data_IF_344496680288
#
_entry.id   IF_344496680288
#
_cell.length_a   1.000
_cell.length_b   1.000
_cell.length_c   1.000
_cell.angle_alpha   90.00
_cell.angle_beta   90.00
_cell.angle_gamma   90.00
#
_symmetry.space_group_name_H-M   'P 1'
#
loop_
_entity.id
_entity.type
_entity.pdbx_description
1 polymer ?
#
# COMPACT_ATOMS: atom_id res chain seq x y z
N UNK A 1 10.21 2.13 9.59
CA UNK A 1 10.89 3.21 7.92
C UNK A 1 9.92 3.02 7.22
N UNK A 2 10.21 3.94 6.02
CA UNK A 2 9.29 4.35 5.06
C UNK A 2 10.00 4.55 2.99
N UNK A 3 9.15 3.82 2.81
CA UNK A 3 9.40 3.49 1.31
C UNK A 3 8.31 4.60 0.43
N UNK A 4 8.66 4.99 -0.34
CA UNK A 4 8.14 5.98 -0.99
C UNK A 4 8.49 6.88 -2.30
N UNK A 5 8.57 7.24 -2.90
CA UNK A 5 8.94 7.89 -4.34
C UNK A 5 10.02 8.75 -4.23
N UNK A 6 10.23 9.40 -2.81
CA UNK A 6 11.78 9.96 -2.89
C UNK A 6 12.54 9.43 -1.99
N UNK A 7 12.22 8.27 -1.67
CA UNK A 7 13.34 6.95 -0.90
C UNK A 7 12.05 5.74 -1.63
N UNK A 8 12.74 5.18 -2.79
CA UNK A 8 12.04 4.44 -3.46
C UNK A 8 12.24 2.93 -2.89
N UNK A 9 13.36 2.71 -2.27
CA UNK A 9 13.84 1.31 -2.07
C UNK A 9 13.87 1.32 0.09
N UNK A 10 13.60 0.41 0.49
CA UNK A 10 14.52 0.32 1.98
C UNK A 10 16.07 -0.42 1.79
N UNK A 11 16.70 0.13 2.57
CA UNK A 11 18.50 -0.56 2.20
C UNK A 11 17.95 -1.74 2.47
N UNK A 12 17.50 -2.90 3.14
CA UNK A 12 17.40 -4.07 2.98
C UNK A 12 17.01 -4.96 1.69
N UNK A 13 16.70 -4.13 1.02
CA UNK A 13 15.91 -4.39 -0.83
C UNK A 13 14.56 -5.11 -0.18
N UNK A 14 14.54 -5.11 1.33
CA UNK A 14 12.73 -5.78 1.11
C UNK A 14 11.47 -5.23 0.54
N UNK A 15 11.33 -4.20 0.52
CA UNK A 15 10.22 -2.73 0.15
C UNK A 15 10.92 -2.07 -1.24
N UNK A 16 10.14 -2.24 -2.50
CA UNK A 16 10.50 -0.94 -3.03
C UNK A 16 9.39 -0.80 -3.54
N UNK A 17 9.42 0.66 -4.11
CA UNK A 17 8.50 1.81 -5.37
C UNK A 17 8.29 1.60 -6.52
N UNK A 18 7.73 0.94 -7.22
CA UNK A 18 8.29 0.44 -8.44
C UNK A 18 7.72 1.59 -10.02
N UNK A 19 7.26 2.90 -8.85
CA UNK A 19 6.39 3.94 -9.51
C UNK A 19 4.89 3.47 -9.94
N UNK A 20 4.84 4.92 -10.40
CA UNK A 20 3.37 5.55 -10.87
C UNK A 20 2.98 5.33 -12.61
N UNK A 21 2.00 4.53 -12.27
CA UNK A 21 1.87 4.57 -14.30
C UNK A 21 0.15 4.58 -14.40
N UNK A 22 -0.13 5.23 -15.36
CA UNK A 22 -1.43 6.32 -15.61
C UNK A 22 -1.74 4.86 -16.99
N UNK A 23 -2.89 4.42 -17.53
CA UNK A 23 -3.59 3.68 -18.49
C UNK A 23 -4.77 3.93 -18.01
N UNK A 24 -5.67 4.55 -19.68
CA UNK A 24 -7.07 4.43 -19.54
C UNK A 24 -7.67 5.42 -18.36
N UNK A 25 -6.95 5.97 -17.58
CA UNK A 25 -7.76 7.54 -17.02
C UNK A 25 -7.33 6.90 -15.61
N UNK A 26 -7.17 5.68 -14.85
CA UNK A 26 -6.55 5.04 -14.12
C UNK A 26 -5.35 5.29 -13.56
N UNK A 27 -5.22 5.00 -12.38
CA UNK A 27 -3.53 5.42 -11.97
C UNK A 27 -3.07 4.38 -10.78
N UNK A 28 -2.29 3.13 -11.55
CA UNK A 28 -1.73 2.13 -10.33
C UNK A 28 0.06 2.85 -10.04
N UNK A 29 0.12 2.77 -8.45
CA UNK A 29 1.08 2.90 -7.90
C UNK A 29 1.31 1.63 -7.62
N UNK A 30 2.26 1.01 -7.53
CA UNK A 30 2.96 -0.36 -7.56
C UNK A 30 4.23 -0.11 -6.49
N UNK A 31 4.00 -0.97 -5.26
CA UNK A 31 4.75 -1.18 -4.43
C UNK A 31 4.91 -3.17 -4.88
N UNK A 32 6.59 -2.95 -4.49
CA UNK A 32 6.97 -4.85 -4.38
C UNK A 32 7.56 -4.81 -2.98
N UNK A 33 7.07 -6.14 -2.28
CA UNK A 33 7.21 -6.67 -1.10
C UNK A 33 7.94 -7.80 -1.33
N UNK A 34 9.71 -8.03 -0.74
CA UNK A 34 9.78 -9.50 -0.56
C UNK A 34 9.74 -9.82 0.74
N UNK A 35 8.34 -10.42 1.27
CA UNK A 35 8.60 -10.97 2.75
C UNK A 35 9.63 -11.55 3.55
N UNK A 36 10.23 -12.05 2.78
CA UNK A 36 11.15 -13.04 3.29
C UNK A 36 12.72 -12.80 3.70
N UNK A 37 12.77 -11.07 3.13
CA UNK A 37 13.79 -10.14 3.50
C UNK A 37 13.77 -9.26 4.34
N UNK A 38 12.52 -9.00 5.42
CA UNK A 38 11.80 -8.16 6.29
C UNK A 38 12.62 -8.43 7.10
N UNK A 39 13.31 -8.12 7.83
CA UNK A 39 14.16 -8.20 9.18
C UNK A 39 13.14 -9.07 10.48
N UNK A 40 13.96 -10.02 11.08
CA UNK A 40 12.77 -10.17 12.51
C UNK A 40 12.59 -9.71 13.45
N UNK A 41 12.44 -8.31 13.27
CA UNK A 41 12.07 -7.14 14.55
C UNK A 41 10.93 -6.70 13.99
N UNK A 42 11.03 -6.90 12.56
CA UNK A 42 9.89 -6.00 12.08
C UNK A 42 8.19 -7.06 12.16
N UNK A 43 7.52 -7.16 12.31
CA UNK A 43 6.18 -7.47 12.97
C UNK A 43 5.03 -6.79 11.15
N UNK A 44 5.17 -6.22 11.22
CA UNK A 44 3.76 -5.19 10.02
C UNK A 44 4.79 -4.67 9.60
N UNK A 45 3.88 -5.06 8.08
CA UNK A 45 4.87 -3.75 7.18
C UNK A 45 3.16 -3.26 6.53
N UNK A 46 2.51 -1.81 6.74
CA UNK A 46 1.60 -0.71 6.29
C UNK A 46 1.67 -0.17 4.81
N UNK A 47 0.61 -0.86 4.19
CA UNK A 47 0.42 -0.08 2.47
C UNK A 47 -0.55 1.34 2.65
N UNK A 48 -0.06 2.63 2.87
CA UNK A 48 -0.36 3.63 2.79
C UNK A 48 -0.41 4.75 1.28
N UNK A 49 -1.58 5.34 0.89
CA UNK A 49 -1.48 6.07 -0.17
C UNK A 49 -1.76 7.24 0.53
N UNK A 50 -1.50 8.61 -0.26
CA UNK A 50 -1.54 9.98 0.01
C UNK A 50 -2.24 10.81 -1.16
N UNK A 51 -2.39 11.89 -1.07
CA UNK A 51 -2.76 12.18 -2.39
C UNK A 51 -2.53 13.96 -1.80
N UNK A 52 -1.59 14.29 -2.68
CA UNK A 52 -0.90 15.53 -3.47
C UNK A 52 -1.75 16.80 -3.68
N UNK A 53 -2.40 17.09 -3.69
CA UNK A 53 -3.29 18.62 -4.53
C UNK A 53 -4.65 17.95 -4.55
N UNK A 54 -5.31 17.32 -3.67
CA UNK A 54 -6.55 16.59 -3.62
C UNK A 54 -7.02 16.16 -2.60
N UNK A 55 -8.77 15.07 -2.61
CA UNK A 55 -9.08 14.36 -1.30
C UNK A 55 -9.26 13.05 -2.05
N UNK A 56 -8.79 11.82 -1.36
CA UNK A 56 -9.18 10.19 -2.14
C UNK A 56 -11.02 10.31 -2.51
N UNK A 57 -11.55 11.20 -2.18
CA UNK A 57 -13.03 11.20 -2.79
C UNK A 57 -13.22 11.67 -4.05
N UNK A 58 -12.00 12.28 -4.88
CA UNK A 58 -12.18 12.71 -6.36
C UNK A 58 -11.02 11.52 -7.01
N UNK A 59 -11.16 10.36 -6.29
CA UNK A 59 -10.23 9.03 -6.81
C UNK A 59 -11.81 7.97 -7.18
N UNK A 60 -11.88 7.94 -8.34
CA UNK A 60 -13.02 6.68 -8.41
C UNK A 60 -12.39 5.26 -8.57
N UNK A 61 -13.11 4.48 -7.72
CA UNK A 61 -12.56 3.11 -7.97
C UNK A 61 -10.89 3.05 -7.16
N UNK A 62 -11.18 3.58 -6.07
CA UNK A 62 -10.02 3.58 -5.25
C UNK A 62 -9.86 1.77 -4.65
N UNK A 63 -8.76 1.16 -5.11
CA UNK A 63 -8.46 -0.06 -4.28
C UNK A 63 -7.21 -0.27 -4.27
N UNK A 64 -6.89 -1.39 -3.45
CA UNK A 64 -5.63 -1.95 -3.47
C UNK A 64 -5.94 -3.54 -3.82
N UNK A 65 -4.69 -4.29 -4.52
CA UNK A 65 -4.74 -5.49 -4.87
C UNK A 65 -3.49 -6.13 -4.78
N UNK A 66 -3.35 -7.18 -4.13
CA UNK A 66 -2.10 -7.36 -3.66
C UNK A 66 -1.87 -9.11 -4.58
N UNK A 67 -0.75 -9.38 -5.68
CA UNK A 67 -0.30 -10.25 -6.18
C UNK A 67 0.76 -11.04 -5.61
N UNK A 68 0.63 -12.17 -6.00
CA UNK A 68 1.47 -13.35 -6.23
C UNK A 68 2.96 -12.75 -6.59
N UNK A 69 3.83 -12.35 -6.97
CA UNK A 69 4.71 -11.64 -7.42
C UNK A 69 5.61 -13.31 -8.71
N UNK A 70 5.40 -14.34 -8.00
CA UNK A 70 5.78 -15.24 -8.94
C UNK A 70 4.67 -16.06 -9.64
N UNK A 71 3.48 -15.77 -9.62
CA UNK A 71 2.57 -16.26 -10.13
C UNK A 71 1.73 -15.41 -10.64
N UNK A 72 2.08 -14.53 -10.21
CA UNK A 72 0.94 -13.36 -10.74
C UNK A 72 -0.72 -13.33 -10.39
N UNK A 73 -0.77 -14.50 -9.59
CA UNK A 73 -2.34 -14.27 -8.99
C UNK A 73 -2.34 -13.44 -7.77
N UNK A 74 -3.78 -13.16 -8.18
CA UNK A 74 -4.88 -12.20 -6.96
C UNK A 74 -4.63 -12.87 -5.48
N UNK A 75 -4.24 -12.63 -4.74
CA UNK A 75 -4.16 -13.17 -3.35
C UNK A 75 -5.38 -12.24 -2.47
N UNK A 76 -5.59 -11.03 -3.05
CA UNK A 76 -6.62 -10.03 -2.44
C UNK A 76 -6.96 -8.93 -2.82
N UNK A 77 -7.96 -8.58 -2.93
CA UNK A 77 -8.26 -7.14 -3.16
C UNK A 77 -9.29 -6.34 -2.12
N UNK A 78 -9.20 -5.51 -1.81
CA UNK A 78 -10.21 -4.46 -1.63
C UNK A 78 -10.26 -3.17 -2.21
N UNK A 79 -11.91 -2.72 -2.20
CA UNK A 79 -12.45 -1.78 -3.04
C UNK A 79 -12.58 -0.75 -2.08
N UNK A 80 -12.21 0.62 -1.81
CA UNK A 80 -12.75 1.59 -0.52
C UNK A 80 -13.95 2.30 -1.18
N UNK A 81 -14.52 2.12 -0.85
CA UNK A 81 -15.80 2.71 -1.31
C UNK A 81 -16.39 4.16 -0.27
N UNK A 82 -15.94 4.04 0.72
CA UNK A 82 -16.63 5.25 1.45
C UNK A 82 -14.93 6.43 1.71
N UNK A 83 -14.18 6.64 0.72
CA UNK A 83 -13.09 7.46 0.82
C UNK A 83 -14.07 8.88 0.28
N UNK A 84 -13.92 9.84 1.59
CA UNK A 84 -14.50 11.37 1.11
C UNK A 84 -13.25 12.27 1.43
N UNK A 85 -13.03 13.39 1.80
CA UNK A 85 -12.14 14.44 2.43
C UNK A 85 -11.20 14.03 2.92
N UNK A 86 -10.62 12.62 2.90
CA UNK A 86 -9.43 11.94 3.62
C UNK A 86 -8.36 12.54 2.44
N UNK A 87 -7.06 12.99 2.91
CA UNK A 87 -5.84 13.06 2.29
C UNK A 87 -4.90 11.80 2.29
N UNK A 88 -5.14 11.11 2.79
CA UNK A 88 -4.32 9.50 3.21
C UNK A 88 -5.57 8.60 3.79
N UNK A 89 -4.67 7.74 3.27
CA UNK A 89 -5.62 6.20 3.45
C UNK A 89 -4.38 4.78 3.78
N UNK A 90 -4.84 4.44 4.60
CA UNK A 90 -4.01 2.99 5.06
C UNK A 90 -5.37 1.82 4.29
N UNK A 91 -4.53 1.50 3.03
CA UNK A 91 -5.50 0.83 2.25
C UNK A 91 -5.03 -0.61 2.98
N UNK A 92 -4.12 -1.21 3.00
CA UNK A 92 -4.04 -2.64 4.02
C UNK A 92 -2.50 -2.70 4.39
N UNK A 93 -2.15 -3.95 5.38
CA UNK A 93 -1.17 -4.36 5.71
C UNK A 93 -0.97 -5.65 5.63
N UNK A 94 0.80 -5.95 5.33
CA UNK A 94 1.31 -6.99 5.89
C UNK A 94 1.31 -7.54 7.54
N UNK A 95 1.40 -8.62 8.39
CA UNK A 95 1.67 -8.74 9.86
C UNK A 95 1.88 -10.29 9.70
N UNK A 96 2.59 -10.60 11.17
CA UNK A 96 3.15 -11.71 11.17
C UNK A 96 1.71 -12.32 12.17
N UNK A 97 1.76 -13.67 11.67
CA UNK A 97 0.75 -14.13 12.96
C UNK A 97 1.36 -15.68 13.10
N UNK A 98 1.94 -15.98 13.95
CA UNK A 98 2.47 -17.54 14.54
C UNK A 98 3.88 -17.71 13.73
N UNK A 99 4.84 -16.75 13.09
CA UNK A 99 6.08 -16.79 12.46
C UNK A 99 5.19 -16.61 10.77
N UNK A 100 4.12 -16.63 10.21
CA UNK A 100 3.55 -16.80 9.01
C UNK A 100 3.05 -15.33 8.38
N UNK A 101 3.74 -14.46 7.62
CA UNK A 101 3.07 -13.33 7.30
C UNK A 101 1.47 -13.68 6.82
N UNK A 102 0.52 -12.47 6.97
CA UNK A 102 -0.88 -12.79 6.20
C UNK A 102 -1.13 -11.19 6.03
N UNK A 103 -1.96 -10.95 5.23
CA UNK A 103 -2.51 -9.44 4.56
C UNK A 103 -3.58 -9.47 5.62
N UNK A 104 -4.34 -8.09 5.37
CA UNK A 104 -5.53 -7.92 5.93
C UNK A 104 -5.74 -6.22 5.04
N UNK A 105 -6.91 -6.21 4.63
CA UNK A 105 -7.39 -5.14 4.34
C UNK A 105 -7.56 -4.10 5.54
N UNK A 106 -7.34 -2.84 5.48
CA UNK A 106 -7.40 -2.05 7.01
C UNK A 106 -9.12 -1.05 6.12
N UNK A 107 -8.47 -0.27 5.27
CA UNK A 107 -9.29 0.84 4.96
C UNK A 107 -9.97 1.87 5.40
N UNK A 108 -8.67 2.45 5.95
CA UNK A 108 -9.40 3.44 6.88
C UNK A 108 -8.46 5.02 6.60
N UNK A 109 -9.53 5.73 5.99
CA UNK A 109 -8.76 7.01 5.93
C UNK A 109 -8.40 8.15 7.23
N UNK A 110 -7.44 8.94 6.76
CA UNK A 110 -6.99 10.75 7.44
C UNK A 110 -6.91 11.63 6.99
N UNK A 111 -7.83 12.17 7.49
CA UNK A 111 -7.84 14.24 6.82
C UNK A 111 -6.53 14.81 6.93
N UNK A 112 -5.50 14.37 7.74
CA UNK A 112 -4.57 15.50 8.14
C UNK A 112 -2.92 14.91 7.44
N UNK A 113 -3.42 13.64 6.54
CA UNK A 113 -2.41 13.22 6.16
C UNK A 113 -1.73 12.11 6.45
N UNK A 114 -0.61 11.67 6.82
CA UNK A 114 0.13 10.32 6.96
C UNK A 114 0.98 10.92 8.35
N UNK A 115 1.23 12.31 8.54
CA UNK A 115 1.96 12.95 9.28
C UNK A 115 1.46 13.23 10.70
N UNK A 116 0.25 12.32 10.83
CA UNK A 116 -0.76 12.64 12.20
C UNK A 116 -0.24 12.53 13.46
#
# INVERSE_FOLDING_TARGET
DFVFYNQPAHPSGAVRHEGKRGDGGQVTDTLFVDLARVEGAIETVVLAASADGGTFGQVPGLYIRVLDAGQGTEIARFDSKDATVETAFVLGEFYRRQGAWKFRAVGQGYSRGLEG
#
